data_IF_267908645581
#
_entry.id   IF_267908645581
#
_cell.length_a   1.000
_cell.length_b   1.000
_cell.length_c   1.000
_cell.angle_alpha   90.00
_cell.angle_beta   90.00
_cell.angle_gamma   90.00
#
_symmetry.space_group_name_H-M   'P 1'
#
loop_
_entity.id
_entity.type
_entity.pdbx_description
1 polymer ?
#
# COMPACT_ATOMS: atom_id res chain seq x y z
N UNK A 1 21.10 -2.16 -12.39
CA UNK A 1 19.32 -1.65 -12.93
C UNK A 1 19.21 -0.26 -12.40
N UNK A 2 18.70 0.98 -13.28
CA UNK A 2 18.09 2.11 -12.76
C UNK A 2 17.07 2.21 -12.13
N UNK A 3 16.65 2.09 -11.08
CA UNK A 3 15.37 2.45 -10.36
C UNK A 3 14.76 3.61 -10.93
N UNK A 4 13.68 3.52 -11.13
CA UNK A 4 12.85 4.85 -11.59
C UNK A 4 12.54 5.50 -10.30
N UNK A 5 12.73 6.48 -10.30
CA UNK A 5 12.27 7.79 -8.85
C UNK A 5 11.24 8.05 -9.38
N UNK A 6 10.21 7.15 -8.79
CA UNK A 6 8.27 8.27 -9.13
C UNK A 6 8.48 8.20 -8.02
N UNK A 7 6.84 9.37 -7.91
CA UNK A 7 6.33 10.11 -6.88
C UNK A 7 5.91 8.26 -6.15
N UNK A 8 5.39 7.73 -6.64
CA UNK A 8 4.65 6.35 -5.97
C UNK A 8 5.92 5.15 -5.16
N UNK A 9 7.02 5.61 -5.55
CA UNK A 9 7.75 4.71 -5.13
C UNK A 9 8.61 5.25 -4.31
N UNK A 10 8.64 7.18 -4.35
CA UNK A 10 8.74 7.77 -2.76
C UNK A 10 7.82 7.37 -1.94
N UNK A 11 6.58 7.81 -1.70
CA UNK A 11 5.85 7.05 -1.41
C UNK A 11 5.95 5.98 -0.46
N UNK A 12 5.69 4.76 -1.04
CA UNK A 12 6.30 3.43 -0.55
C UNK A 12 7.51 3.46 0.34
N UNK A 13 8.48 3.98 -0.47
CA UNK A 13 9.05 3.97 0.60
C UNK A 13 9.20 4.49 1.98
N UNK A 14 8.34 5.67 1.73
CA UNK A 14 8.09 6.55 2.96
C UNK A 14 7.63 5.64 4.35
N UNK A 15 6.46 4.90 3.78
CA UNK A 15 5.48 4.13 4.22
C UNK A 15 6.94 3.10 4.56
N UNK A 16 6.81 2.42 3.93
CA UNK A 16 7.87 1.01 4.59
C UNK A 16 8.89 1.21 5.50
N UNK A 17 9.57 2.81 5.79
CA UNK A 17 10.09 3.39 7.51
C UNK A 17 9.49 3.51 8.24
N UNK A 18 7.92 3.75 7.74
CA UNK A 18 7.87 3.88 9.03
C UNK A 18 6.94 2.39 9.89
N UNK A 19 6.19 1.58 8.79
CA UNK A 19 5.69 0.34 9.26
C UNK A 19 7.36 -0.71 10.01
N UNK A 20 8.62 -0.05 9.27
CA UNK A 20 9.83 -0.78 9.91
C UNK A 20 10.19 0.05 11.52
N UNK A 21 9.91 0.90 11.61
CA UNK A 21 10.41 1.82 12.65
C UNK A 21 9.00 1.42 13.92
N UNK A 22 7.47 1.01 13.65
CA UNK A 22 6.53 0.49 14.05
C UNK A 22 6.78 -1.15 14.45
N UNK A 23 7.32 -1.57 13.47
CA UNK A 23 8.18 -3.04 14.19
C UNK A 23 9.14 -2.74 15.02
N UNK A 24 10.08 -1.88 15.10
CA UNK A 24 10.94 -1.95 15.93
C UNK A 24 11.14 -1.45 17.32
N UNK A 25 9.40 -0.39 17.07
CA UNK A 25 9.06 -0.05 18.57
C UNK A 25 8.13 -1.12 19.48
N UNK A 26 7.79 -2.01 18.63
CA UNK A 26 7.02 -3.14 19.45
C UNK A 26 7.85 -3.91 19.91
N UNK A 27 9.44 -4.55 19.01
CA UNK A 27 10.15 -5.57 20.05
C UNK A 27 10.83 -4.46 20.86
N UNK A 28 11.12 -3.26 21.06
CA UNK A 28 11.48 -2.14 22.24
C UNK A 28 10.96 -2.44 23.49
N UNK A 29 9.44 -2.67 23.49
CA UNK A 29 8.35 -2.54 24.35
C UNK A 29 7.98 -3.48 24.78
N UNK A 30 7.67 -4.06 25.56
CA UNK A 30 7.20 -5.52 26.91
C UNK A 30 6.08 -4.85 27.39
N UNK A 31 4.90 -5.35 26.92
CA UNK A 31 3.72 -5.43 26.96
C UNK A 31 2.29 -4.36 27.23
N UNK A 32 2.04 -3.43 26.77
CA UNK A 32 1.13 -2.21 26.73
C UNK A 32 0.63 -2.22 25.17
N UNK A 33 -0.57 -2.67 25.10
CA UNK A 33 -1.57 -2.47 24.66
C UNK A 33 -2.05 -0.61 24.79
N UNK A 34 -1.37 0.02 23.90
CA UNK A 34 -1.52 1.45 23.56
C UNK A 34 -1.83 1.93 22.13
N UNK A 35 -2.93 1.08 21.78
CA UNK A 35 -3.43 1.15 20.18
C UNK A 35 -3.52 2.32 19.68
N UNK A 36 -4.31 3.35 20.30
CA UNK A 36 -4.21 4.56 20.06
C UNK A 36 -2.62 5.52 20.43
N UNK A 37 -1.71 4.76 20.52
CA UNK A 37 -0.22 5.46 20.36
C UNK A 37 0.36 5.13 19.03
N UNK A 38 0.29 3.53 18.82
CA UNK A 38 0.58 2.99 17.43
C UNK A 38 -0.12 3.82 16.38
N UNK A 39 -1.39 4.10 16.74
CA UNK A 39 -2.56 4.57 15.82
C UNK A 39 -1.73 6.65 15.62
N UNK A 40 -1.41 6.99 16.37
CA UNK A 40 -0.97 8.76 16.34
C UNK A 40 0.36 8.47 15.76
N UNK A 41 1.13 7.38 15.88
CA UNK A 41 3.01 7.69 16.05
C UNK A 41 3.13 7.00 14.42
N UNK A 42 2.57 6.10 13.99
CA UNK A 42 3.01 5.45 12.70
C UNK A 42 1.59 5.14 11.81
N UNK A 43 0.45 4.64 12.74
CA UNK A 43 -0.49 3.54 11.81
C UNK A 43 -1.72 5.35 10.74
N UNK A 44 -1.80 6.15 11.64
CA UNK A 44 -2.70 7.48 11.01
C UNK A 44 -1.40 8.11 9.97
N UNK A 45 -0.17 8.12 9.59
CA UNK A 45 0.58 8.35 8.56
C UNK A 45 0.92 7.31 7.76
N UNK A 46 0.48 5.88 7.75
CA UNK A 46 1.01 5.13 6.95
C UNK A 46 -0.32 5.03 6.25
N UNK A 47 -1.34 5.62 6.81
CA UNK A 47 -2.73 5.54 6.08
C UNK A 47 -2.85 6.66 5.13
N UNK A 48 -2.58 7.70 5.56
CA UNK A 48 -2.29 8.76 4.74
C UNK A 48 -1.92 8.49 2.96
N UNK A 49 -0.74 8.27 3.59
CA UNK A 49 0.37 7.89 2.22
C UNK A 49 0.31 6.65 1.65
N UNK A 50 -0.91 5.73 2.19
CA UNK A 50 -1.26 4.65 1.58
C UNK A 50 -2.76 5.56 0.46
N UNK A 51 -3.14 6.22 0.67
CA UNK A 51 -3.95 6.59 0.23
C UNK A 51 -3.62 7.99 -0.83
N UNK A 52 -2.80 8.53 -0.81
CA UNK A 52 -1.56 9.23 -1.65
C UNK A 52 -1.17 8.21 -2.64
N UNK A 53 -0.69 7.59 -2.15
CA UNK A 53 0.23 6.23 -2.76
C UNK A 53 -0.80 5.82 -4.15
N UNK A 54 -2.01 4.73 -3.82
CA UNK A 54 -3.13 4.45 -4.59
C UNK A 54 -3.96 5.68 -5.35
N UNK A 55 -4.07 6.37 -5.09
CA UNK A 55 -4.71 7.88 -6.01
C UNK A 55 -4.03 8.24 -7.19
N UNK A 56 -2.31 8.16 -6.94
CA UNK A 56 -1.65 8.46 -8.06
C UNK A 56 -1.56 7.57 -9.56
N UNK A 57 -1.80 7.46 -10.94
CA UNK A 57 -1.91 6.50 -11.80
C UNK A 57 -0.53 5.89 -11.71
N UNK A 58 -0.35 4.50 -12.39
CA UNK A 58 1.03 3.97 -12.21
C UNK A 58 1.55 4.39 -13.42
N UNK A 59 2.49 4.71 -13.41
CA UNK A 59 3.50 5.56 -15.09
C UNK A 59 4.52 4.24 -15.32
N UNK A 60 4.94 3.32 -14.27
CA UNK A 60 5.32 1.61 -15.01
C UNK A 60 4.95 0.55 -14.40
N UNK A 61 6.44 -0.15 -13.93
CA UNK A 61 5.65 -1.94 -13.70
C UNK A 61 6.04 -1.57 -12.08
N UNK A 62 6.94 -1.04 -11.47
CA UNK A 62 7.83 -0.42 -10.30
C UNK A 62 6.44 -0.10 -9.54
N UNK A 63 5.55 0.57 -10.07
CA UNK A 63 4.84 1.50 -9.38
C UNK A 63 3.27 0.73 -8.67
N UNK A 64 3.01 -0.16 -10.03
CA UNK A 64 2.24 -1.07 -9.59
C UNK A 64 2.43 -2.02 -9.07
N UNK A 65 3.99 -2.52 -8.91
CA UNK A 65 4.51 -3.53 -7.78
C UNK A 65 3.96 -2.82 -6.63
N UNK A 66 4.67 -1.66 -6.60
CA UNK A 66 4.17 -0.95 -5.17
C UNK A 66 3.04 -0.78 -4.58
N UNK A 67 1.87 -0.58 -5.16
CA UNK A 67 0.58 -0.19 -5.06
C UNK A 67 0.25 -1.75 -4.62
N UNK A 68 0.25 -2.63 -5.13
CA UNK A 68 -0.05 -4.22 -5.23
C UNK A 68 0.98 -4.73 -4.15
N UNK A 69 1.81 -4.49 -3.43
CA UNK A 69 2.60 -4.84 -2.37
C UNK A 69 1.32 -4.26 -0.77
N UNK A 70 1.12 -3.26 -1.18
CA UNK A 70 0.44 -2.34 0.19
C UNK A 70 -1.46 -2.59 0.11
N UNK A 71 -1.42 -2.58 -1.13
CA UNK A 71 -3.22 -2.85 -1.40
C UNK A 71 -3.71 -4.48 -1.41
N UNK A 72 -2.32 -5.04 -1.06
CA UNK A 72 -3.07 -6.48 -0.59
C UNK A 72 -2.10 -6.55 0.83
N UNK A 73 -1.95 -5.73 1.65
CA UNK A 73 -1.52 -5.65 3.04
C UNK A 73 -0.50 -7.00 2.98
N UNK A 74 0.88 -6.78 2.18
CA UNK A 74 1.54 -7.51 2.01
C UNK A 74 1.02 -9.04 2.06
N UNK A 75 -0.08 -9.41 0.85
CA UNK A 75 -0.44 -10.38 1.09
C UNK A 75 -1.19 -10.82 2.05
N UNK A 76 -1.49 -10.10 3.53
CA UNK A 76 -2.25 -10.54 4.40
C UNK A 76 -3.42 -10.52 4.27
N UNK A 77 -4.08 -9.51 3.48
CA UNK A 77 -5.48 -9.60 2.58
C UNK A 77 -5.84 -9.39 1.46
N UNK A 78 -6.82 -9.69 1.05
CA UNK A 78 -7.15 -9.61 -0.67
C UNK A 78 -7.96 -8.53 -0.77
N UNK A 79 -7.39 -7.42 -1.39
CA UNK A 79 -8.71 -6.20 -1.40
C UNK A 79 -9.85 -6.85 -2.15
N UNK A 80 -10.81 -6.04 -1.90
CA UNK A 80 -11.90 -6.40 -3.13
C UNK A 80 -11.41 -6.07 -4.60
N UNK A 81 -12.07 -7.35 -5.66
CA UNK A 81 -12.01 -7.42 -6.38
C UNK A 81 -12.81 -6.19 -7.74
N UNK A 82 -13.46 -5.99 -6.76
CA UNK A 82 -14.42 -4.29 -7.63
C UNK A 82 -14.36 -3.15 -7.06
N UNK A 83 -13.91 -3.04 -5.35
CA UNK A 83 -13.77 -1.64 -5.42
C UNK A 83 -12.44 -1.46 -5.31
N UNK A 84 -11.55 -2.49 -4.52
CA UNK A 84 -10.37 -2.23 -4.03
C UNK A 84 -9.55 -1.85 -5.38
N UNK A 85 -8.94 -0.54 -4.96
CA UNK A 85 -7.83 0.62 -5.68
C UNK A 85 -7.14 0.04 -6.80
N UNK A 86 -6.38 -0.96 -6.08
CA UNK A 86 -5.55 -1.98 -6.95
C UNK A 86 -6.04 -2.74 -7.71
N UNK A 87 -7.23 -3.26 -8.11
CA UNK A 87 -8.11 -3.83 -9.07
C UNK A 87 -8.58 -2.90 -10.10
N UNK A 88 -8.82 -1.64 -9.56
CA UNK A 88 -9.16 -0.90 -10.45
C UNK A 88 -8.13 -0.65 -11.17
N UNK A 89 -6.79 -0.21 -10.83
CA UNK A 89 -5.19 -0.10 -12.04
C UNK A 89 -5.15 -0.56 -12.67
N UNK A 90 -5.46 -2.50 -12.15
CA UNK A 90 -5.17 -3.11 -12.72
C UNK A 90 -5.52 -3.39 -13.68
N UNK A 91 -7.25 -3.13 -14.06
CA UNK A 91 -8.01 -2.99 -14.99
C UNK A 91 -7.65 -2.34 -15.99
N UNK A 92 -7.46 -1.12 -15.55
CA UNK A 92 -7.11 0.36 -16.57
C UNK A 92 -5.75 0.07 -17.17
N UNK A 93 -4.89 -0.87 -16.73
CA UNK A 93 -3.15 -0.88 -17.38
C UNK A 93 -3.78 -2.40 -18.39
N UNK A 94 -4.70 -3.09 -18.29
CA UNK A 94 -4.96 -3.95 -19.31
C UNK A 94 -5.93 -3.92 -19.97
N UNK A 95 -7.25 -2.41 -20.10
CA UNK A 95 -7.68 -2.37 -20.84
C UNK A 95 -8.83 -3.11 -20.65
N UNK A 96 -9.11 -3.27 -19.37
CA UNK A 96 -10.67 -4.46 -18.76
C UNK A 96 -11.68 -3.04 -18.83
N UNK A 97 -12.86 -3.29 -19.07
CA UNK A 97 -13.97 -2.28 -18.63
C UNK A 97 -14.58 -3.02 -17.47
N UNK A 98 -14.88 -2.33 -16.66
CA UNK A 98 -15.62 -2.74 -15.22
C UNK A 98 -15.15 -3.86 -14.38
N UNK A 99 -15.80 -4.27 -13.02
CA UNK A 99 -15.34 -5.26 -12.56
C UNK A 99 -16.38 -6.56 -12.30
N UNK A 100 -16.94 -6.49 -13.22
CA UNK A 100 -18.54 -7.51 -13.75
C UNK A 100 -17.35 -8.62 -14.47
N UNK A 101 -16.34 -8.61 -14.90
CA UNK A 101 -15.76 -9.88 -15.63
C UNK A 101 -15.32 -10.34 -14.33
N UNK A 102 -15.68 -10.99 -13.22
CA UNK A 102 -14.88 -11.84 -12.05
C UNK A 102 -14.48 -13.30 -12.98
N UNK A 103 -13.02 -13.25 -12.50
CA UNK A 103 -12.37 -14.07 -12.77
C UNK A 103 -12.85 -15.82 -12.23
N UNK A 104 -12.95 -16.28 -13.02
CA UNK A 104 -13.27 -17.85 -12.53
C UNK A 104 -12.44 -18.93 -11.19
#
# INVERSE_FOLDING_TARGET
>A
MNRPDTAILRLFHERQALIDAAGEHICARTGRDEDDEFDSLFYRRSDELEAQMMALPCTCAADFAAKMIVGTCQGGVFSDWKDGEIWREARDLVGMDGPDHQPA
#
